data_IF_692781833870
#
_entry.id   IF_692781833870
#
_cell.length_a   1.000
_cell.length_b   1.000
_cell.length_c   1.000
_cell.angle_alpha   90.00
_cell.angle_beta   90.00
_cell.angle_gamma   90.00
#
_symmetry.space_group_name_H-M   'P 1'
#
loop_
_entity.id
_entity.type
_entity.pdbx_description
1 polymer ?
#
# COMPACT_ATOMS: atom_id res chain seq x y z
N UNK A 1 -6.38 -18.06 24.52
CA UNK A 1 -5.94 -19.15 24.33
C UNK A 1 -4.91 -18.92 23.69
N UNK A 2 -3.43 -19.13 24.02
CA UNK A 2 -2.31 -18.44 23.64
C UNK A 2 -1.56 -19.75 23.23
N UNK A 3 -1.66 -20.19 21.60
CA UNK A 3 -0.59 -21.03 21.24
C UNK A 3 0.68 -20.28 20.93
N UNK A 4 1.50 -20.97 22.36
CA UNK A 4 2.96 -20.86 21.63
C UNK A 4 3.52 -21.89 21.08
N UNK A 5 3.76 -21.64 19.68
CA UNK A 5 4.01 -22.66 18.44
C UNK A 5 5.31 -22.62 18.13
N UNK A 6 6.72 -22.72 18.56
CA UNK A 6 7.70 -23.51 17.79
C UNK A 6 7.72 -24.97 18.14
N UNK A 7 6.97 -25.47 17.20
CA UNK A 7 7.33 -26.66 16.81
C UNK A 7 8.49 -27.19 15.76
N UNK A 8 9.83 -27.69 16.39
CA UNK A 8 10.75 -28.21 15.66
C UNK A 8 10.23 -30.04 15.58
N UNK A 9 9.54 -30.18 14.50
CA UNK A 9 9.00 -31.31 14.52
C UNK A 9 9.85 -32.11 13.82
N UNK A 10 10.68 -33.32 14.74
CA UNK A 10 11.50 -34.09 14.19
C UNK A 10 10.84 -34.95 12.91
N UNK A 11 11.61 -35.81 12.35
CA UNK A 11 11.42 -36.39 11.12
C UNK A 11 10.57 -37.79 10.37
N UNK A 12 9.65 -36.98 10.06
CA UNK A 12 9.27 -37.45 8.67
C UNK A 12 10.17 -36.63 7.79
N UNK A 13 11.03 -37.46 6.60
CA UNK A 13 12.04 -37.23 5.10
C UNK A 13 11.48 -35.88 5.11
N UNK A 14 12.36 -34.62 4.61
CA UNK A 14 11.83 -33.29 4.33
C UNK A 14 10.44 -32.68 3.46
N UNK A 15 9.55 -32.20 3.84
CA UNK A 15 8.55 -31.71 2.97
C UNK A 15 8.19 -30.80 2.75
N UNK A 16 9.51 -30.29 1.66
CA UNK A 16 9.61 -28.98 1.38
C UNK A 16 8.62 -28.26 0.44
N UNK A 17 8.14 -27.34 0.57
CA UNK A 17 7.44 -26.32 -0.59
C UNK A 17 8.39 -25.55 -1.25
N UNK A 18 7.84 -25.90 -2.47
CA UNK A 18 9.03 -25.33 -3.80
C UNK A 18 8.75 -24.14 -3.93
N UNK A 19 9.59 -23.75 -4.03
CA UNK A 19 9.95 -22.08 -4.28
C UNK A 19 9.17 -21.39 -5.81
N UNK A 20 9.20 -22.28 -6.17
CA UNK A 20 9.20 -22.00 -7.67
C UNK A 20 8.11 -22.29 -8.08
N UNK A 21 6.56 -22.22 -7.38
CA UNK A 21 5.30 -22.14 -7.54
C UNK A 21 5.12 -20.92 -8.60
N UNK A 22 4.36 -21.10 -9.63
CA UNK A 22 4.04 -19.78 -10.52
C UNK A 22 3.00 -19.26 -9.67
N UNK A 23 3.19 -18.19 -8.62
CA UNK A 23 1.74 -17.01 -8.17
C UNK A 23 1.46 -16.12 -9.44
N UNK A 24 2.04 -15.76 -10.68
CA UNK A 24 1.63 -14.69 -11.26
C UNK A 24 0.77 -14.77 -12.26
N UNK A 25 0.37 -16.88 -12.43
CA UNK A 25 -0.81 -16.98 -13.08
C UNK A 25 -2.09 -16.30 -12.49
N UNK A 26 -2.33 -15.74 -11.38
CA UNK A 26 -3.43 -14.96 -10.88
C UNK A 26 -3.15 -13.40 -10.55
N UNK A 27 -4.12 -12.60 -10.98
CA UNK A 27 -3.48 -11.37 -10.35
C UNK A 27 -3.94 -10.69 -9.36
N UNK A 28 -4.06 -11.69 -8.23
CA UNK A 28 -3.56 -11.08 -6.58
C UNK A 28 -2.62 -12.27 -6.11
N UNK A 29 -2.12 -12.92 -7.07
CA UNK A 29 -0.80 -13.65 -6.62
C UNK A 29 -1.58 -14.76 -5.88
N UNK A 30 -2.81 -15.24 -5.66
CA UNK A 30 -3.29 -16.81 -5.31
C UNK A 30 -3.57 -17.57 -5.92
N UNK A 31 -3.18 -18.77 -5.76
CA UNK A 31 -3.09 -20.21 -6.98
C UNK A 31 -3.26 -21.33 -6.08
N UNK A 32 -4.37 -21.96 -7.07
CA UNK A 32 -4.51 -23.42 -6.21
C UNK A 32 -2.89 -23.96 -6.49
N UNK A 33 -3.38 -24.84 -4.84
CA UNK A 33 -1.83 -25.40 -4.48
C UNK A 33 -1.91 -26.97 -5.51
N UNK A 34 -0.29 -26.76 -5.99
CA UNK A 34 0.08 -27.53 -7.48
C UNK A 34 0.08 -29.21 -6.76
N UNK A 35 -0.52 -30.19 -7.80
CA UNK A 35 -0.27 -31.81 -7.83
C UNK A 35 0.78 -32.17 -6.92
N UNK A 36 1.89 -31.35 -7.78
CA UNK A 36 3.54 -31.71 -6.73
C UNK A 36 3.75 -31.34 -5.56
N UNK A 37 3.01 -30.18 -4.90
CA UNK A 37 3.50 -30.21 -3.50
C UNK A 37 3.01 -31.75 -2.60
N UNK A 38 3.53 -31.79 -1.53
CA UNK A 38 3.60 -32.69 -0.67
C UNK A 38 2.17 -33.10 -0.11
N UNK A 39 1.59 -34.20 -0.14
CA UNK A 39 0.50 -34.54 0.26
C UNK A 39 -0.21 -34.56 1.47
N UNK A 40 0.84 -33.45 2.45
CA UNK A 40 0.57 -33.37 3.87
C UNK A 40 -0.37 -32.12 3.89
N UNK A 41 0.53 -31.00 2.80
CA UNK A 41 0.03 -29.98 2.71
C UNK A 41 -1.57 -30.10 2.15
N UNK A 42 -1.35 -30.42 0.98
CA UNK A 42 -2.61 -30.65 0.07
C UNK A 42 -3.75 -31.45 0.59
N UNK A 43 -3.60 -32.39 1.74
CA UNK A 43 -4.70 -32.23 2.24
C UNK A 43 -5.73 -31.67 3.26
N UNK A 44 -5.23 -30.50 3.71
CA UNK A 44 -5.48 -29.40 4.66
C UNK A 44 -5.18 -27.84 3.88
N UNK A 45 -4.71 -27.98 2.96
CA UNK A 45 -4.88 -26.68 2.15
C UNK A 45 -5.04 -26.72 0.40
N UNK A 46 -5.92 -25.55 0.05
CA UNK A 46 -6.54 -25.94 -1.37
C UNK A 46 -5.22 -24.46 -2.20
N UNK A 47 -5.05 -23.88 -1.12
CA UNK A 47 -4.90 -22.43 -2.09
C UNK A 47 -3.47 -22.09 -1.69
N UNK A 48 -2.19 -21.37 -2.47
CA UNK A 48 -0.80 -21.02 -1.96
C UNK A 48 -0.38 -19.43 -2.13
N UNK A 49 0.02 -18.79 -1.93
CA UNK A 49 0.95 -17.86 -1.91
C UNK A 49 2.15 -17.66 -1.48
N UNK A 50 3.28 -16.49 -1.99
CA UNK A 50 4.57 -16.40 -0.84
C UNK A 50 4.85 -14.92 -1.59
N UNK A 51 5.89 -14.44 -0.20
CA UNK A 51 6.86 -13.53 -1.10
C UNK A 51 8.41 -14.36 -1.56
N UNK A 52 8.91 -13.53 -2.00
CA UNK A 52 10.30 -13.86 -2.62
C UNK A 52 10.69 -13.13 -1.57
N UNK A 53 11.88 -13.45 -1.03
CA UNK A 53 12.88 -12.69 -0.29
C UNK A 53 14.32 -12.24 -0.98
N UNK A 54 15.05 -11.44 -0.67
CA UNK A 54 16.10 -11.18 -1.36
C UNK A 54 17.30 -12.27 -1.95
N UNK A 55 17.13 -13.21 -1.10
CA UNK A 55 17.80 -14.63 -1.68
C UNK A 55 17.28 -15.38 -2.62
N UNK A 56 16.42 -14.62 -3.48
CA UNK A 56 15.55 -15.53 -4.40
C UNK A 56 14.86 -16.68 -3.57
N UNK A 57 14.67 -17.38 -2.60
CA UNK A 57 13.93 -18.21 -1.55
C UNK A 57 12.38 -17.76 -1.17
N UNK A 58 11.54 -18.51 -1.03
CA UNK A 58 10.16 -18.03 -0.67
C UNK A 58 10.14 -18.07 0.83
N UNK A 59 9.10 -17.13 0.81
CA UNK A 59 8.27 -17.11 2.32
C UNK A 59 6.71 -17.80 1.95
N UNK A 60 6.10 -18.73 2.65
CA UNK A 60 4.78 -19.35 2.19
C UNK A 60 4.08 -19.15 2.80
N UNK A 61 2.62 -19.31 2.38
CA UNK A 61 1.68 -19.02 2.48
C UNK A 61 0.58 -19.99 2.22
N UNK A 62 0.14 -21.08 3.05
CA UNK A 62 -1.13 -21.72 3.04
C UNK A 62 -2.10 -21.37 3.30
N UNK A 63 -3.26 -21.66 2.36
CA UNK A 63 -4.54 -21.41 2.65
C UNK A 63 -5.79 -21.90 2.60
N UNK A 64 -6.40 -22.25 3.46
CA UNK A 64 -7.67 -23.03 3.31
C UNK A 64 -8.83 -22.38 2.81
N UNK A 65 -9.97 -23.40 2.74
CA UNK A 65 -11.11 -22.80 1.63
C UNK A 65 -12.12 -21.78 1.78
N UNK A 66 -11.94 -21.45 3.50
CA UNK A 66 -13.12 -20.48 4.03
C UNK A 66 -11.89 -19.30 4.21
N UNK A 67 -10.71 -18.72 3.81
CA UNK A 67 -10.01 -17.61 4.02
C UNK A 67 -10.38 -17.11 2.57
N UNK A 68 -10.58 -15.75 2.55
CA UNK A 68 -11.43 -15.07 0.83
C UNK A 68 -9.52 -14.98 0.58
N UNK A 69 -9.26 -14.48 -1.27
CA UNK A 69 -8.50 -14.14 -1.49
C UNK A 69 -8.06 -12.49 -0.78
N UNK A 70 -8.82 -11.82 -0.43
CA UNK A 70 -7.98 -10.55 -0.05
C UNK A 70 -8.20 -10.81 1.61
N UNK A 71 -8.26 -11.98 2.22
CA UNK A 71 -7.27 -12.03 3.73
C UNK A 71 -6.25 -12.99 3.02
N UNK A 72 -6.17 -13.77 2.13
CA UNK A 72 -4.22 -14.47 1.81
C UNK A 72 -3.49 -12.95 1.18
N UNK A 73 -4.06 -11.88 0.69
CA UNK A 73 -3.24 -10.98 -0.02
C UNK A 73 -3.00 -10.13 1.70
N UNK A 74 -4.29 -9.25 1.94
CA UNK A 74 -4.03 -8.71 3.25
C UNK A 74 -2.67 -9.38 4.15
N UNK A 75 -2.57 -10.83 4.82
CA UNK A 75 -1.80 -11.19 5.15
C UNK A 75 -0.51 -10.98 4.87
N UNK A 76 -0.22 -11.25 3.28
CA UNK A 76 0.78 -11.25 2.66
C UNK A 76 1.45 -9.50 2.78
N UNK A 77 0.86 -8.42 2.33
CA UNK A 77 1.14 -7.10 2.68
C UNK A 77 1.58 -6.99 3.87
N UNK A 78 1.29 -7.78 5.05
CA UNK A 78 1.43 -7.14 5.90
C UNK A 78 2.79 -7.71 6.53
N UNK A 79 2.95 -8.98 5.84
CA UNK A 79 3.94 -10.00 5.63
C UNK A 79 5.24 -9.11 5.32
N UNK A 80 5.21 -8.33 4.31
CA UNK A 80 5.95 -7.61 3.20
C UNK A 80 6.23 -6.67 4.24
N UNK A 81 4.93 -5.62 4.95
CA UNK A 81 5.54 -4.64 5.76
C UNK A 81 6.43 -4.67 6.62
N UNK A 82 6.50 -5.70 7.26
CA UNK A 82 7.40 -6.39 8.45
C UNK A 82 8.50 -6.25 8.45
N UNK A 83 9.13 -6.91 6.79
CA UNK A 83 10.48 -7.68 6.22
C UNK A 83 10.74 -6.39 5.18
N UNK A 84 10.21 -4.89 5.01
CA UNK A 84 10.48 -3.97 4.00
C UNK A 84 11.29 -3.21 4.73
N UNK A 85 12.35 -2.67 4.12
CA UNK A 85 13.13 -1.67 5.06
C UNK A 85 12.28 -0.34 5.60
N UNK A 86 12.82 0.03 6.99
CA UNK A 86 12.19 1.02 7.90
C UNK A 86 13.69 2.06 7.84
N UNK A 87 13.64 2.72 6.74
CA UNK A 87 15.23 3.84 7.09
C UNK A 87 14.95 4.68 8.18
N UNK A 88 16.27 5.20 8.82
CA UNK A 88 15.89 5.74 9.71
C UNK A 88 15.89 4.82 11.58
N UNK A 89 15.13 3.69 11.01
CA UNK A 89 15.13 2.46 12.88
C UNK A 89 16.38 1.93 12.32
N UNK A 90 16.82 1.76 14.07
CA UNK A 90 18.31 0.92 14.53
C UNK A 90 18.47 -0.22 14.00
N UNK A 91 17.17 -0.59 13.88
CA UNK A 91 17.27 -2.58 13.65
C UNK A 91 16.72 -3.04 11.97
N UNK A 92 15.44 -1.97 12.06
CA UNK A 92 15.05 -1.83 10.33
C UNK A 92 14.92 -1.55 9.33
N UNK A 93 16.37 -0.61 8.99
CA UNK A 93 16.76 0.15 8.53
C UNK A 93 17.43 -0.89 7.24
N UNK A 94 17.69 -2.11 7.54
CA UNK A 94 18.24 -3.20 6.60
C UNK A 94 17.66 -4.40 6.96
N UNK A 95 16.43 -5.24 6.50
CA UNK A 95 15.75 -6.10 6.75
C UNK A 95 16.58 -7.28 5.77
N UNK A 96 17.43 -7.02 5.00
CA UNK A 96 17.63 -8.23 3.85
C UNK A 96 17.93 -9.49 4.74
N UNK A 97 18.70 -9.63 5.88
CA UNK A 97 18.88 -10.59 6.54
C UNK A 97 17.84 -11.67 7.35
N UNK A 98 16.75 -10.60 7.10
CA UNK A 98 15.75 -11.59 8.25
C UNK A 98 14.93 -11.77 7.26
N UNK A 99 14.60 -11.49 6.38
CA UNK A 99 13.72 -11.61 5.09
C UNK A 99 14.18 -13.18 4.78
N UNK A 100 16.05 -13.20 4.26
CA UNK A 100 16.55 -14.17 3.94
C UNK A 100 16.49 -15.08 4.91
N UNK A 101 16.42 -15.23 6.54
CA UNK A 101 16.40 -16.26 7.77
C UNK A 101 15.04 -17.37 6.89
N UNK A 102 14.07 -16.34 7.48
CA UNK A 102 12.97 -16.61 6.81
C UNK A 102 12.64 -17.35 6.01
N UNK A 103 13.11 -17.23 4.74
CA UNK A 103 13.15 -17.88 3.45
C UNK A 103 14.01 -19.41 3.76
N UNK A 104 15.11 -19.23 4.42
CA UNK A 104 15.94 -19.77 4.67
C UNK A 104 15.51 -21.15 5.29
N UNK A 105 14.62 -20.68 6.36
CA UNK A 105 13.75 -21.66 6.81
C UNK A 105 12.39 -22.11 6.85
N UNK A 106 12.35 -22.27 5.60
CA UNK A 106 10.80 -23.29 4.52
C UNK A 106 9.28 -21.86 5.40
N UNK A 107 9.80 -20.62 6.15
CA UNK A 107 8.93 -20.18 7.12
C UNK A 107 7.73 -19.88 5.96
N UNK A 108 6.93 -20.61 6.79
CA UNK A 108 5.05 -20.64 6.06
C UNK A 108 3.91 -19.97 7.01
N UNK A 109 3.40 -19.19 6.61
CA UNK A 109 2.16 -18.67 7.21
C UNK A 109 1.19 -20.11 6.67
N UNK A 110 0.24 -20.66 8.21
CA UNK A 110 -0.62 -21.47 7.84
C UNK A 110 -2.34 -21.25 8.29
N UNK A 111 -3.19 -20.75 7.28
CA UNK A 111 -4.43 -19.81 7.04
C UNK A 111 -5.27 -20.64 7.24
N UNK A 112 -5.74 -20.89 8.59
CA UNK A 112 -7.05 -21.92 9.10
C UNK A 112 -8.81 -21.25 8.58
N UNK A 113 -9.39 -22.21 8.54
CA UNK A 113 -10.73 -21.92 8.71
C UNK A 113 -11.04 -21.26 9.77
N UNK A 114 -10.73 -21.86 11.00
CA UNK A 114 -10.71 -21.04 12.79
C UNK A 114 -9.81 -22.23 13.44
N UNK A 115 -9.89 -21.76 14.91
CA UNK A 115 -8.86 -22.19 15.88
C UNK A 115 -9.10 -23.79 15.92
N UNK A 116 -10.44 -24.09 16.10
CA UNK A 116 -11.04 -26.18 15.85
C UNK A 116 -10.08 -26.24 15.04
N UNK A 117 -9.78 -25.79 13.55
CA UNK A 117 -9.40 -26.44 12.27
C UNK A 117 -7.88 -26.44 12.03
N UNK A 118 -7.37 -25.97 12.99
CA UNK A 118 -5.68 -25.67 13.17
C UNK A 118 -5.59 -26.43 13.94
N UNK A 119 -6.88 -26.69 15.58
CA UNK A 119 -6.36 -27.57 16.51
C UNK A 119 -6.34 -29.14 15.62
N UNK A 120 -7.05 -29.92 15.06
CA UNK A 120 -7.24 -30.59 14.47
C UNK A 120 -6.14 -31.27 12.88
N UNK A 121 -5.39 -30.00 12.42
CA UNK A 121 -4.75 -30.64 11.60
C UNK A 121 -2.90 -30.96 11.78
N UNK A 122 -2.81 -29.60 13.04
CA UNK A 122 -1.32 -29.73 13.92
C UNK A 122 -1.05 -31.32 14.86
N UNK A 123 -2.47 -31.22 14.96
CA UNK A 123 -2.86 -32.72 16.06
C UNK A 123 -2.41 -34.36 14.92
N UNK A 124 -2.73 -33.65 13.72
CA UNK A 124 -2.85 -34.73 12.75
C UNK A 124 -1.17 -35.14 11.91
N UNK A 125 -1.24 -35.02 10.84
CA UNK A 125 -0.20 -34.80 10.14
C UNK A 125 0.63 -34.24 9.64
N UNK A 126 0.04 -32.62 9.75
CA UNK A 126 0.79 -31.31 9.52
C UNK A 126 1.19 -30.91 10.52
N UNK A 127 1.45 -31.19 12.11
CA UNK A 127 2.08 -30.99 13.19
C UNK A 127 3.37 -31.90 12.88
N UNK A 128 3.37 -33.00 12.29
CA UNK A 128 4.88 -33.80 12.27
C UNK A 128 5.37 -33.50 10.81
N UNK A 129 4.74 -32.31 10.17
CA UNK A 129 6.06 -32.42 8.80
C UNK A 129 7.15 -31.46 9.09
N UNK A 130 8.46 -31.36 8.57
CA UNK A 130 9.47 -30.39 9.14
C UNK A 130 9.15 -29.06 8.53
N UNK A 131 8.37 -27.83 9.14
CA UNK A 131 7.84 -27.19 8.80
C UNK A 131 7.87 -25.85 9.30
N UNK A 132 8.79 -24.78 9.72
CA UNK A 132 8.83 -23.83 10.59
C UNK A 132 7.09 -22.75 10.45
N UNK A 133 6.34 -22.81 11.00
CA UNK A 133 5.05 -22.11 10.68
C UNK A 133 4.39 -21.61 11.86
N UNK A 134 3.91 -20.57 11.36
CA UNK A 134 2.81 -19.56 12.12
C UNK A 134 1.48 -19.89 12.07
N UNK A 135 0.06 -20.10 12.80
CA UNK A 135 -1.27 -20.31 12.10
C UNK A 135 -2.15 -18.40 12.66
N UNK A 136 -2.53 -18.74 11.47
CA UNK A 136 -3.53 -17.38 11.44
C UNK A 136 -5.07 -18.31 11.09
N UNK A 137 -6.05 -17.48 12.02
CA UNK A 137 -7.43 -17.97 11.10
C UNK A 137 -8.12 -17.03 10.91
N UNK A 138 -9.07 -17.42 10.06
CA UNK A 138 -9.71 -16.54 8.92
C UNK A 138 -11.21 -15.89 9.83
N UNK A 139 -11.56 -16.64 11.31
CA UNK A 139 -12.07 -16.30 12.61
C UNK A 139 -11.89 -14.98 13.00
N UNK A 140 -10.71 -14.73 13.15
CA UNK A 140 -9.99 -13.43 13.24
C UNK A 140 -9.10 -12.44 12.96
N UNK A 141 -9.39 -12.64 11.28
CA UNK A 141 -8.81 -11.65 10.16
C UNK A 141 -9.88 -10.55 9.63
N UNK A 142 -9.59 -9.82 9.35
CA UNK A 142 -10.46 -8.38 8.97
C UNK A 142 -10.24 -7.86 7.75
N UNK A 143 -10.31 -7.69 6.66
CA UNK A 143 -9.83 -7.05 5.86
C UNK A 143 -10.60 -5.50 5.86
N UNK A 144 -9.89 -4.40 5.20
CA UNK A 144 -10.18 -3.28 4.68
C UNK A 144 -11.69 -3.06 4.83
N UNK A 145 -12.93 -2.52 5.27
CA UNK A 145 -13.74 -1.87 4.19
C UNK A 145 -14.81 -3.26 4.27
N UNK A 146 -14.07 -4.30 5.09
CA UNK A 146 -15.45 -5.37 5.01
C UNK A 146 -16.14 -4.89 6.36
N UNK A 147 -17.60 -5.25 6.68
CA UNK A 147 -18.92 -5.00 7.59
C UNK A 147 -18.01 -5.13 9.05
N UNK A 148 -16.72 -6.29 9.49
CA UNK A 148 -16.29 -6.33 10.81
C UNK A 148 -15.55 -5.26 10.94
N UNK A 149 -14.55 -5.00 10.13
CA UNK A 149 -13.51 -4.03 10.14
C UNK A 149 -13.93 -3.04 10.03
N UNK A 150 -15.18 -2.25 9.73
CA UNK A 150 -16.14 -0.45 9.77
C UNK A 150 -16.20 -0.69 11.31
N UNK A 151 -17.43 -1.93 11.35
CA UNK A 151 -17.81 -2.03 12.97
C UNK A 151 -16.96 -2.37 14.00
N UNK A 152 -15.72 -2.73 13.80
CA UNK A 152 -14.98 -3.39 14.81
C UNK A 152 -15.85 -4.54 15.46
N UNK A 153 -16.28 -5.98 14.66
CA UNK A 153 -17.15 -6.57 15.52
C UNK A 153 -16.00 -7.61 15.78
N UNK A 154 -14.92 -8.33 15.19
CA UNK A 154 -14.04 -9.31 15.26
C UNK A 154 -12.63 -8.57 15.95
N UNK A 155 -11.93 -9.00 16.12
CA UNK A 155 -10.42 -9.01 16.49
C UNK A 155 -9.96 -9.53 15.64
N UNK A 156 -8.65 -8.69 15.07
CA UNK A 156 -7.80 -9.11 13.99
C UNK A 156 -6.62 -9.44 14.64
N UNK A 157 -5.97 -10.33 14.28
CA UNK A 157 -4.75 -11.34 15.19
C UNK A 157 -3.77 -11.19 13.80
N UNK A 158 -4.19 -10.54 12.52
CA UNK A 158 -3.12 -10.75 11.14
C UNK A 158 -1.95 -10.13 11.99
N UNK A 159 -1.79 -8.82 12.42
CA UNK A 159 -0.23 -8.22 12.70
C UNK A 159 0.08 -8.91 13.49
N UNK A 160 -0.54 -9.02 14.52
CA UNK A 160 0.21 -10.45 15.36
C UNK A 160 1.32 -11.40 15.33
N UNK A 161 0.41 -12.07 14.47
CA UNK A 161 0.60 -13.58 13.76
C UNK A 161 1.68 -13.99 12.64
N UNK A 162 1.30 -12.44 11.90
CA UNK A 162 2.50 -12.64 10.57
C UNK A 162 3.80 -11.72 11.97
N UNK A 163 3.58 -11.02 12.53
CA UNK A 163 4.85 -10.59 13.09
C UNK A 163 5.24 -11.97 14.03
N UNK A 164 4.66 -12.94 14.92
CA UNK A 164 4.76 -14.23 15.19
C UNK A 164 6.11 -14.85 14.35
N UNK A 165 5.72 -14.92 12.86
CA UNK A 165 6.38 -15.72 12.06
C UNK A 165 7.49 -15.04 11.82
N UNK A 166 7.73 -13.44 11.45
CA UNK A 166 8.87 -12.61 11.45
C UNK A 166 9.74 -12.87 12.55
N UNK A 167 9.27 -12.56 13.61
CA UNK A 167 10.48 -12.55 14.80
C UNK A 167 11.04 -14.32 15.18
N UNK A 168 9.87 -15.50 15.03
CA UNK A 168 11.02 -16.81 14.92
C UNK A 168 11.33 -16.97 14.22
N UNK A 169 11.34 -16.69 12.88
CA UNK A 169 12.28 -16.88 11.32
C UNK A 169 12.85 -15.97 11.34
N UNK A 170 12.80 -14.72 11.46
CA UNK A 170 13.52 -13.96 11.14
C UNK A 170 14.43 -13.39 11.88
N UNK A 171 13.97 -12.25 12.98
CA UNK A 171 14.21 -11.64 14.25
C UNK A 171 15.51 -12.71 14.98
N UNK A 172 14.53 -13.12 15.48
CA UNK A 172 15.50 -14.14 16.24
C UNK A 172 16.69 -14.71 16.14
N UNK A 173 16.92 -15.22 14.91
CA UNK A 173 17.90 -15.67 14.48
C UNK A 173 19.23 -14.85 14.08
N UNK A 174 18.56 -13.52 13.74
CA UNK A 174 19.38 -12.56 12.84
C UNK A 174 19.94 -11.26 13.34
N UNK A 175 19.18 -10.94 14.52
CA UNK A 175 19.23 -9.83 15.66
C UNK A 175 19.13 -9.69 16.99
N UNK A 176 20.20 -10.63 17.36
CA UNK A 176 19.84 -10.73 18.85
C UNK A 176 20.14 -9.70 19.89
N UNK A 177 20.58 -8.41 19.42
CA UNK A 177 21.08 -7.47 19.71
C UNK A 177 18.66 -6.48 19.95
N UNK A 178 18.36 -6.75 18.80
CA UNK A 178 16.99 -6.49 19.21
C UNK A 178 15.95 -7.09 20.00
N UNK A 179 16.40 -8.58 19.58
CA UNK A 179 15.79 -9.46 20.86
C UNK A 179 16.05 -9.25 22.14
N UNK A 180 17.45 -8.53 22.74
CA UNK A 180 17.69 -8.44 23.78
C UNK A 180 16.95 -7.26 24.29
N UNK A 181 16.83 -6.13 23.35
CA UNK A 181 16.23 -5.09 23.47
C UNK A 181 14.47 -5.48 23.76
N UNK A 182 13.96 -6.27 23.38
CA UNK A 182 12.65 -6.22 23.69
C UNK A 182 12.13 -6.97 24.86
N UNK A 183 13.31 -8.24 25.27
CA UNK A 183 13.39 -8.80 26.43
C UNK A 183 13.70 -7.84 27.89
N UNK A 184 14.56 -6.92 27.31
CA UNK A 184 14.85 -5.64 28.87
C UNK A 184 13.68 -5.22 28.77
N UNK A 185 13.04 -4.32 27.53
CA UNK A 185 11.50 -3.74 27.62
C UNK A 185 10.20 -4.64 28.34
N UNK A 186 10.17 -5.58 28.12
CA UNK A 186 9.17 -6.64 28.20
C UNK A 186 9.11 -7.28 30.28
N UNK A 187 10.57 -6.89 30.77
CA UNK A 187 11.01 -7.41 32.11
C UNK A 187 10.76 -5.81 33.10
N UNK A 188 10.97 -4.64 32.26
CA UNK A 188 10.60 -3.62 32.96
C UNK A 188 9.04 -3.62 33.09
N UNK A 189 8.33 -3.87 31.48
CA UNK A 189 6.88 -3.66 32.07
C UNK A 189 6.05 -4.44 33.04
N UNK A 190 6.63 -6.02 33.28
CA UNK A 190 6.10 -6.85 33.61
C UNK A 190 6.56 -5.93 35.21
N UNK A 191 7.83 -5.35 35.64
CA UNK A 191 8.14 -5.31 36.81
C UNK A 191 7.12 -4.02 36.88
N UNK A 192 6.41 -3.20 36.50
CA UNK A 192 5.71 -1.87 36.79
C UNK A 192 4.24 -2.30 36.54
N UNK A 193 3.98 -3.28 36.58
CA UNK A 193 2.34 -3.98 36.54
C UNK A 193 1.69 -3.06 35.08
N UNK A 194 2.35 -3.16 33.87
CA UNK A 194 1.77 -2.88 32.78
C UNK A 194 1.85 -4.18 32.00
N UNK A 195 2.50 -5.01 31.79
CA UNK A 195 2.30 -6.34 31.47
C UNK A 195 2.11 -7.21 32.39
N UNK A 196 0.87 -8.44 32.35
CA UNK A 196 0.89 -8.75 33.33
C UNK A 196 0.90 -10.57 31.81
N UNK A 197 1.84 -11.31 31.91
CA UNK A 197 1.64 -12.40 31.10
C UNK A 197 0.96 -13.73 31.81
N UNK A 198 0.51 -14.33 31.14
CA UNK A 198 -0.02 -15.40 31.52
C UNK A 198 1.28 -16.08 32.48
N UNK A 199 1.09 -17.10 33.28
CA UNK A 199 1.58 -17.95 34.05
C UNK A 199 2.58 -19.09 33.51
N UNK A 200 4.00 -18.95 33.92
CA UNK A 200 5.06 -19.57 33.17
C UNK A 200 4.74 -21.10 32.36
N UNK A 201 3.62 -21.89 33.11
CA UNK A 201 2.86 -22.58 32.72
C UNK A 201 2.42 -22.98 31.22
N UNK A 202 1.84 -21.65 30.79
CA UNK A 202 0.85 -21.50 29.96
C UNK A 202 1.41 -20.53 28.56
N UNK A 203 2.45 -19.95 29.44
CA UNK A 203 3.58 -18.61 28.57
C UNK A 203 4.91 -19.15 28.92
N UNK A 204 5.81 -19.78 28.92
CA UNK A 204 7.24 -19.90 29.10
C UNK A 204 7.78 -18.40 28.84
N UNK A 205 8.54 -18.35 30.17
CA UNK A 205 9.70 -16.83 30.04
C UNK A 205 10.08 -16.59 29.03
N UNK A 206 10.67 -17.57 28.27
CA UNK A 206 11.40 -17.32 26.98
C UNK A 206 10.53 -16.34 25.91
N UNK A 207 9.12 -16.60 25.92
CA UNK A 207 8.70 -16.30 24.84
C UNK A 207 7.43 -15.29 25.16
N UNK A 208 7.97 -14.68 26.45
CA UNK A 208 6.87 -13.42 27.17
C UNK A 208 7.81 -12.46 25.98
N UNK A 209 8.76 -12.37 25.72
CA UNK A 209 8.98 -10.68 25.33
C UNK A 209 8.31 -10.90 23.36
N UNK A 210 8.06 -12.07 23.00
CA UNK A 210 7.24 -12.07 21.73
C UNK A 210 5.80 -11.81 21.89
N UNK A 211 5.03 -12.25 22.66
CA UNK A 211 4.05 -11.86 22.72
C UNK A 211 3.59 -9.82 23.67
N UNK A 212 4.89 -9.63 24.39
CA UNK A 212 4.89 -8.65 24.72
C UNK A 212 5.02 -7.07 23.52
N UNK A 213 5.99 -7.20 22.64
CA UNK A 213 5.98 -6.51 21.58
C UNK A 213 5.21 -6.69 20.63
N UNK A 214 4.22 -7.56 20.39
CA UNK A 214 3.02 -7.35 19.54
C UNK A 214 1.80 -7.16 20.59
N UNK A 215 1.55 -6.98 21.63
CA UNK A 215 1.03 -6.05 22.40
C UNK A 215 0.96 -4.61 22.27
N UNK A 216 2.30 -4.10 22.24
CA UNK A 216 2.85 -2.70 21.86
C UNK A 216 2.60 -2.91 20.14
N UNK A 217 3.17 -2.85 19.42
CA UNK A 217 2.50 -3.10 17.60
C UNK A 217 1.01 -2.88 17.15
N UNK A 218 0.04 -3.70 18.27
CA UNK A 218 -1.45 -3.70 17.76
C UNK A 218 -1.88 -2.44 18.38
N UNK A 219 -1.64 -2.34 20.03
CA UNK A 219 -1.78 -1.15 20.06
C UNK A 219 -1.28 0.10 19.51
N UNK A 220 -0.30 0.29 19.20
CA UNK A 220 0.31 1.15 18.59
C UNK A 220 -0.61 1.38 17.18
N UNK A 221 -0.71 0.90 16.18
CA UNK A 221 -1.46 0.66 14.98
C UNK A 221 -3.23 0.82 14.64
N UNK A 222 -3.23 0.96 16.21
CA UNK A 222 -4.73 1.23 16.70
C UNK A 222 -5.76 0.01 16.91
N UNK A 223 -5.08 -1.14 16.28
CA UNK A 223 -6.04 -2.49 16.73
C UNK A 223 -6.70 -2.70 18.16
N UNK A 224 -6.55 -2.26 18.79
CA UNK A 224 -7.23 -2.56 20.44
C UNK A 224 -8.13 -0.78 20.91
N UNK A 225 -7.70 -0.01 19.67
CA UNK A 225 -8.18 1.70 20.45
C UNK A 225 -9.88 1.26 20.54
N UNK A 226 -10.78 0.38 19.65
CA UNK A 226 -12.32 0.25 19.88
C UNK A 226 -12.57 -0.40 20.98
N UNK A 227 -11.89 -1.13 22.07
CA UNK A 227 -12.05 -1.88 23.00
C UNK A 227 -12.74 -0.79 23.81
N UNK A 228 -14.26 -1.52 24.84
CA UNK A 228 -14.78 -0.90 25.37
C UNK A 228 -14.30 -0.82 26.69
N UNK A 229 -13.62 -2.26 27.20
CA UNK A 229 -13.30 -2.41 28.86
C UNK A 229 -12.25 -2.04 29.28
N UNK A 230 -11.16 -1.33 28.75
CA UNK A 230 -10.06 -0.42 29.02
C UNK A 230 -9.04 -1.21 28.99
N UNK A 231 -8.61 -2.28 29.12
CA UNK A 231 -7.33 -3.76 29.08
C UNK A 231 -7.78 -3.97 27.44
N UNK A 232 -6.11 -3.98 27.13
CA UNK A 232 -6.09 -4.33 26.05
C UNK A 232 -5.36 -6.11 26.15
N UNK A 233 -5.83 -7.35 25.17
CA UNK A 233 -5.38 -8.74 25.28
C UNK A 233 -5.69 -9.22 26.50
N UNK A 234 -7.06 -8.71 26.84
CA UNK A 234 -7.79 -9.77 28.05
C UNK A 234 -7.71 -9.01 29.24
N UNK A 235 -6.90 -8.38 29.50
CA UNK A 235 -6.52 -7.81 30.70
C UNK A 235 -4.91 -7.84 30.86
N UNK A 236 -4.24 -8.78 29.73
CA UNK A 236 -2.46 -8.99 30.20
C UNK A 236 -1.66 -7.34 29.76
N UNK A 237 -2.37 -6.28 29.07
CA UNK A 237 -1.40 -5.43 28.63
C UNK A 237 -2.81 -3.85 29.02
N UNK A 238 -2.38 -3.44 29.33
CA UNK A 238 -2.46 -1.90 30.27
C UNK A 238 -3.46 -1.06 29.38
N UNK A 239 -2.62 -1.02 27.92
CA UNK A 239 -3.48 0.16 27.30
C UNK A 239 -3.77 -0.27 25.89
N UNK A 240 -4.77 0.76 25.67
CA UNK A 240 -5.58 0.41 24.15
C UNK A 240 -5.39 1.41 23.22
N UNK A 241 -4.57 2.41 23.46
CA UNK A 241 -4.35 3.48 22.33
C UNK A 241 -2.85 3.69 22.01
N UNK A 242 -2.57 4.82 20.63
CA UNK A 242 -1.19 5.05 20.50
C UNK A 242 -0.89 5.87 21.66
N UNK A 243 -1.56 6.56 21.95
CA UNK A 243 -1.55 8.27 22.97
C UNK A 243 -1.07 7.20 24.26
N UNK A 244 -1.85 6.35 25.21
CA UNK A 244 -1.60 5.95 26.25
C UNK A 244 -0.46 5.22 26.47
N UNK A 245 -0.03 4.14 25.32
CA UNK A 245 1.11 3.43 25.37
C UNK A 245 2.62 4.58 25.52
N UNK A 246 2.75 5.57 24.56
CA UNK A 246 3.49 6.40 24.33
C UNK A 246 3.92 7.45 25.50
N UNK A 247 2.83 7.77 26.51
CA UNK A 247 3.00 7.73 27.54
C UNK A 247 3.32 7.38 29.15
N UNK A 248 2.60 5.82 28.45
CA UNK A 248 2.78 5.02 29.83
C UNK A 248 3.85 3.88 29.59
N UNK A 249 4.03 3.48 28.47
CA UNK A 249 5.49 1.95 28.15
C UNK A 249 5.78 3.04 27.12
N UNK A 250 6.86 3.84 27.22
CA UNK A 250 8.15 4.55 26.27
C UNK A 250 8.82 3.79 25.92
N UNK A 251 9.39 2.71 26.77
CA UNK A 251 10.35 1.55 26.59
C UNK A 251 10.04 0.65 25.54
N UNK A 252 8.53 0.12 25.37
CA UNK A 252 7.90 -0.56 24.48
C UNK A 252 7.62 0.36 23.38
N UNK A 253 7.27 1.28 23.05
CA UNK A 253 7.39 2.34 22.10
C UNK A 253 8.97 1.67 21.18
N UNK A 254 9.39 2.52 22.01
CA UNK A 254 10.86 2.74 22.08
C UNK A 254 11.80 1.50 20.87
N UNK A 255 11.75 0.49 22.22
CA UNK A 255 11.65 -0.86 20.92
C UNK A 255 10.83 -1.50 19.80
N UNK A 256 10.15 -0.93 19.76
CA UNK A 256 8.67 -1.04 18.54
C UNK A 256 9.79 -0.50 17.31
N UNK A 257 9.74 0.87 17.79
CA UNK A 257 10.09 2.10 16.56
C UNK A 257 11.19 1.80 16.14
N UNK A 258 12.75 1.03 16.89
CA UNK A 258 13.82 0.82 16.65
C UNK A 258 13.95 -0.51 15.42
N UNK A 259 12.40 -1.27 15.10
CA UNK A 259 12.60 -2.06 13.91
C UNK A 259 11.15 -1.79 12.36
N UNK A 260 10.20 -0.70 13.15
CA UNK A 260 9.24 -0.33 12.57
C UNK A 260 8.76 1.07 12.46
N UNK A 261 8.65 1.54 11.06
CA UNK A 261 8.00 3.01 11.04
C UNK A 261 6.48 3.39 12.06
N UNK A 262 6.57 4.38 12.27
CA UNK A 262 5.38 4.91 13.20
C UNK A 262 4.54 5.13 12.35
N UNK A 263 4.04 4.57 11.06
CA UNK A 263 2.82 4.02 10.39
C UNK A 263 2.86 3.19 9.29
N UNK A 264 1.61 2.50 9.06
CA UNK A 264 1.41 1.34 8.68
C UNK A 264 1.76 1.46 7.33
N UNK A 265 2.84 0.81 6.56
CA UNK A 265 2.68 0.81 5.06
C UNK A 265 2.85 -0.21 3.82
N UNK A 266 1.64 -1.29 5.16
CA UNK A 266 1.49 -1.97 4.27
C UNK A 266 0.47 -1.75 2.91
N UNK A 267 0.48 -2.08 1.79
CA UNK A 267 -0.31 -2.07 0.86
C UNK A 267 -2.01 -2.46 0.94
N UNK A 268 -3.00 -1.86 1.50
CA UNK A 268 -3.98 -2.38 1.67
C UNK A 268 -5.29 -2.10 0.59
N UNK A 269 -5.94 -3.23 0.42
CA UNK A 269 -6.88 -3.30 -0.30
C UNK A 269 -8.19 -2.86 0.32
N UNK A 270 -9.49 -1.91 0.15
CA UNK A 270 -10.27 -1.70 0.55
C UNK A 270 -11.06 -2.82 -0.23
N UNK A 271 -12.23 -3.64 0.76
CA UNK A 271 -12.87 -4.49 -0.28
C UNK A 271 -14.55 -3.90 -1.27
N UNK A 272 -14.51 -4.31 -2.32
CA UNK A 272 -15.34 -3.78 -3.28
C UNK A 272 -16.86 -3.61 -3.00
N UNK A 273 -16.94 -4.28 -1.61
CA UNK A 273 -18.56 -4.47 -0.85
C UNK A 273 -18.75 -3.05 -0.46
N UNK A 274 -17.27 -2.33 -0.34
CA UNK A 274 -17.51 -0.70 0.15
C UNK A 274 -17.54 -0.03 -1.06
N UNK A 275 -19.38 1.15 -0.51
CA UNK A 275 -19.89 1.98 -1.39
C UNK A 275 -20.18 3.54 -1.38
N UNK A 276 -18.81 3.72 0.03
CA UNK A 276 -19.62 4.99 0.48
C UNK A 276 -17.67 5.82 0.38
N UNK A 277 -17.50 6.35 1.70
CA UNK A 277 -16.13 7.35 1.89
C UNK A 277 -15.57 6.39 2.76
N UNK A 278 -13.92 5.78 2.10
CA UNK A 278 -13.07 5.11 3.13
C UNK A 278 -12.46 6.38 4.06
N UNK A 279 -12.46 6.74 5.10
CA UNK A 279 -11.10 7.55 5.47
C UNK A 279 -10.17 7.09 6.49
N UNK A 280 -9.14 7.48 6.00
CA UNK A 280 -7.72 7.35 7.16
C UNK A 280 -7.53 8.80 8.19
N UNK A 281 -8.75 9.61 7.89
CA UNK A 281 -8.87 10.60 9.22
C UNK A 281 -9.45 10.32 10.38
N UNK A 282 -8.91 10.38 11.53
CA UNK A 282 -9.49 9.87 12.60
C UNK A 282 -11.02 10.61 12.63
N UNK A 283 -11.82 9.62 13.40
CA UNK A 283 -12.90 10.06 13.45
C UNK A 283 -13.74 9.40 14.96
N UNK A 284 -13.97 9.97 15.71
CA UNK A 284 -14.91 8.68 16.78
C UNK A 284 -15.79 8.33 16.75
N UNK A 285 -16.84 8.74 15.94
CA UNK A 285 -17.95 8.22 15.96
C UNK A 285 -17.74 7.11 14.67
N UNK A 286 -16.66 6.83 14.42
CA UNK A 286 -16.83 6.15 13.04
C UNK A 286 -15.32 4.93 13.49
N UNK A 287 -16.09 3.84 14.04
CA UNK A 287 -14.87 2.76 14.84
C UNK A 287 -13.65 1.98 14.14
N UNK A 288 -13.72 2.23 12.51
CA UNK A 288 -12.78 1.37 11.78
C UNK A 288 -11.38 2.35 11.99
N UNK A 289 -11.80 4.04 12.23
CA UNK A 289 -10.49 5.40 11.82
C UNK A 289 -9.85 4.83 13.41
N UNK A 290 -10.13 4.14 14.19
CA UNK A 290 -9.27 3.83 15.17
C UNK A 290 -7.47 2.94 14.79
N UNK A 291 -8.15 2.31 13.50
CA UNK A 291 -7.24 1.59 12.89
C UNK A 291 -6.30 2.63 11.38
N UNK A 292 -7.63 2.89 10.88
CA UNK A 292 -7.35 3.32 9.36
C UNK A 292 -6.74 5.01 9.43
N UNK A 293 -6.75 5.26 10.42
CA UNK A 293 -5.37 6.67 10.60
C UNK A 293 -3.76 6.54 10.75
N UNK A 294 -3.87 4.92 10.79
CA UNK A 294 -2.08 5.15 10.69
C UNK A 294 -1.65 4.35 9.33
N UNK A 295 -2.44 3.84 8.52
CA UNK A 295 -2.51 3.68 7.08
C UNK A 295 -1.42 4.74 5.72
N UNK A 296 -0.90 4.62 5.55
CA UNK A 296 -0.46 5.52 4.47
C UNK A 296 -1.03 4.95 2.86
N UNK A 297 -1.04 3.76 2.69
CA UNK A 297 -0.94 2.86 1.32
C UNK A 297 -2.43 2.63 1.21
N UNK A 298 -3.06 2.97 0.47
CA UNK A 298 -4.82 2.55 0.19
C UNK A 298 -5.01 1.96 -0.90
N UNK A 299 -5.69 1.28 -1.24
CA UNK A 299 -6.46 1.12 -2.76
C UNK A 299 -7.54 0.56 -2.64
N UNK A 300 -8.68 1.54 -3.53
CA UNK A 300 -10.09 0.79 -3.31
C UNK A 300 -10.00 -0.23 -4.56
N UNK A 301 -11.09 -1.38 -3.95
CA UNK A 301 -11.56 -2.56 -4.96
C UNK A 301 -12.69 -2.32 -5.59
N UNK A 302 -13.11 -3.04 -6.40
CA UNK A 302 -14.70 -3.20 -7.06
C UNK A 302 -14.44 -2.14 -8.05
N UNK A 303 -15.91 -1.72 -8.82
CA UNK A 303 -16.46 -1.29 -9.59
C UNK A 303 -17.13 -0.04 -9.45
N UNK A 304 -17.84 0.35 -8.17
CA UNK A 304 -18.38 1.29 -8.15
C UNK A 304 -17.80 2.75 -7.33
N UNK A 305 -18.15 3.84 -8.08
CA UNK A 305 -18.05 5.26 -7.65
C UNK A 305 -18.00 5.31 -6.05
N UNK A 306 -16.51 5.29 -5.33
CA UNK A 306 -16.12 5.04 -3.64
C UNK A 306 -15.93 6.54 -3.51
N UNK A 307 -15.65 7.07 -2.00
CA UNK A 307 -14.37 8.16 -1.62
C UNK A 307 -13.51 8.05 -1.20
N UNK A 308 -11.55 8.31 -1.09
CA UNK A 308 -11.01 8.34 -0.29
C UNK A 308 -10.91 9.49 0.81
N UNK A 309 -10.38 9.40 1.75
CA UNK A 309 -10.11 10.49 2.09
C UNK A 309 -8.17 9.77 2.91
N UNK A 310 -7.20 10.42 2.73
CA UNK A 310 -6.22 10.06 3.43
C UNK A 310 -5.78 11.10 4.96
N UNK A 311 -5.20 10.89 5.68
CA UNK A 311 -4.69 11.15 6.65
C UNK A 311 -3.27 12.59 6.51
N UNK A 312 -3.06 12.75 8.21
CA UNK A 312 -1.94 14.25 7.59
C UNK A 312 -0.49 13.78 7.43
N UNK A 313 -0.09 12.59 7.12
CA UNK A 313 0.96 11.70 6.39
C UNK A 313 1.07 12.04 4.85
N UNK A 314 2.05 11.63 4.68
CA UNK A 314 2.27 11.14 3.08
C UNK A 314 1.55 10.17 2.54
N UNK A 315 0.58 9.81 1.96
CA UNK A 315 -0.14 9.09 1.73
C UNK A 315 0.00 8.51 -0.15
N UNK A 316 -0.25 7.02 0.07
CA UNK A 316 -0.11 6.52 -1.45
C UNK A 316 -1.99 5.64 -1.47
N UNK A 317 -2.50 6.58 -2.52
CA UNK A 317 -3.92 6.33 -2.57
C UNK A 317 -4.27 5.81 -4.00
N UNK A 318 -5.01 5.06 -3.82
CA UNK A 318 -5.51 4.57 -5.17
C UNK A 318 -6.90 4.39 -5.54
N UNK A 319 -7.82 4.66 -6.61
CA UNK A 319 -9.03 4.38 -6.87
C UNK A 319 -9.57 2.83 -7.40
N UNK A 320 -10.66 2.21 -7.46
CA UNK A 320 -11.64 1.34 -7.90
C UNK A 320 -11.59 1.57 -9.41
N UNK A 321 -12.00 0.97 -9.91
CA UNK A 321 -12.86 0.95 -11.66
C UNK A 321 -13.91 1.45 -11.98
N UNK A 322 -14.26 2.27 -10.88
CA UNK A 322 -15.36 3.12 -10.95
C UNK A 322 -14.83 5.02 -10.92
N UNK A 323 -16.08 5.60 -10.92
CA UNK A 323 -15.32 7.38 -10.73
C UNK A 323 -14.88 7.52 -9.06
N UNK A 324 -14.25 7.75 -8.54
CA UNK A 324 -13.90 8.06 -7.21
C UNK A 324 -13.69 9.82 -6.66
N UNK A 325 -13.69 10.03 -5.66
CA UNK A 325 -13.48 11.01 -5.30
C UNK A 325 -12.21 10.49 -4.12
N UNK A 326 -11.21 11.70 -4.11
CA UNK A 326 -10.07 11.29 -3.43
C UNK A 326 -9.40 12.42 -3.00
N UNK A 327 -9.41 12.30 -1.48
CA UNK A 327 -8.77 13.64 -1.18
C UNK A 327 -7.64 13.41 -0.01
N UNK A 328 -6.25 13.63 -0.50
CA UNK A 328 -5.28 13.18 -0.06
C UNK A 328 -4.91 13.67 1.49
N UNK A 329 -5.52 15.05 2.11
CA UNK A 329 -5.26 15.27 3.46
C UNK A 329 -4.40 16.46 3.30
N UNK A 330 -3.57 15.78 4.51
CA UNK A 330 -2.03 16.77 4.48
C UNK A 330 -0.83 15.83 4.57
N UNK A 331 0.51 16.30 4.30
CA UNK A 331 1.55 15.67 3.53
C UNK A 331 1.82 15.85 2.22
N UNK A 332 3.05 14.74 1.57
CA UNK A 332 2.86 14.58 0.21
C UNK A 332 2.23 13.65 -0.43
N UNK A 333 1.03 13.83 -1.04
CA UNK A 333 0.07 12.44 -1.36
C UNK A 333 0.48 12.29 -2.74
N UNK A 334 0.16 11.30 -3.10
CA UNK A 334 0.31 9.69 -4.44
C UNK A 334 -0.89 9.34 -4.42
N UNK A 335 -1.58 9.32 -5.56
CA UNK A 335 -2.26 9.07 -6.35
C UNK A 335 -2.44 8.00 -7.65
N UNK A 336 -2.04 6.50 -7.14
CA UNK A 336 -1.69 5.50 -7.84
C UNK A 336 -2.76 4.91 -9.52
N UNK A 337 -2.24 5.22 -10.39
CA UNK A 337 -3.08 4.97 -11.67
C UNK A 337 -2.46 3.45 -12.71
N UNK A 338 -3.41 3.03 -13.06
CA UNK A 338 -2.95 1.72 -13.42
C UNK A 338 -2.11 1.59 -15.18
N UNK A 339 -2.19 2.66 -15.17
CA UNK A 339 -1.68 2.52 -17.19
C UNK A 339 -0.84 3.74 -17.24
N UNK A 340 0.03 3.94 -18.55
CA UNK A 340 0.35 4.97 -18.61
C UNK A 340 -0.11 6.34 -19.10
N UNK A 341 0.43 7.71 -18.48
CA UNK A 341 0.13 8.94 -18.67
C UNK A 341 -1.05 9.40 -19.76
N UNK A 342 -0.05 9.03 -21.01
CA UNK A 342 -1.08 9.25 -22.29
C UNK A 342 -2.07 8.40 -22.27
N UNK A 343 -2.83 7.72 -21.77
CA UNK A 343 -3.85 7.12 -21.81
C UNK A 343 -5.22 7.75 -20.88
N UNK A 344 -4.56 8.75 -20.10
CA UNK A 344 -5.29 9.57 -19.09
C UNK A 344 -5.49 11.18 -19.91
N UNK A 345 -6.30 11.57 -19.74
CA UNK A 345 -6.89 12.87 -19.45
C UNK A 345 -6.87 13.57 -18.17
N UNK A 346 -5.87 14.83 -18.39
CA UNK A 346 -5.37 15.19 -16.83
C UNK A 346 -6.31 17.02 -17.05
N UNK A 347 -7.05 17.41 -15.76
CA UNK A 347 -7.64 18.66 -15.80
C UNK A 347 -7.35 19.46 -14.47
N UNK A 348 -7.17 20.25 -14.19
CA UNK A 348 -7.23 21.11 -13.16
C UNK A 348 -7.67 22.54 -12.82
N UNK A 349 -9.35 22.33 -12.02
CA UNK A 349 -9.65 23.59 -11.67
C UNK A 349 -10.46 24.16 -10.98
N UNK A 350 -10.06 24.75 -10.02
CA UNK A 350 -9.88 25.88 -8.68
C UNK A 350 -9.82 24.70 -7.63
N UNK A 351 -8.63 23.88 -7.96
CA UNK A 351 -8.04 23.44 -6.71
C UNK A 351 -8.16 21.84 -6.63
N UNK A 352 -9.20 20.90 -7.74
CA UNK A 352 -9.95 20.12 -8.15
C UNK A 352 -9.11 19.27 -9.26
N UNK A 353 -7.98 17.92 -9.00
CA UNK A 353 -7.90 17.74 -10.58
C UNK A 353 -8.66 16.39 -10.91
N UNK A 354 -9.03 16.59 -12.03
CA UNK A 354 -10.00 15.63 -12.53
C UNK A 354 -8.84 14.33 -13.48
N UNK A 355 -9.17 13.81 -13.33
CA UNK A 355 -8.09 12.49 -14.43
C UNK A 355 -8.99 11.75 -14.70
N UNK A 356 -9.46 11.55 -16.00
CA UNK A 356 -10.12 10.59 -16.63
C UNK A 356 -9.35 9.63 -17.88
N UNK A 357 -9.99 8.07 -17.26
CA UNK A 357 -9.17 7.19 -18.01
C UNK A 357 -9.69 7.01 -19.57
N UNK A 358 -8.93 6.91 -20.39
CA UNK A 358 -9.60 6.65 -21.68
C UNK A 358 -9.69 5.06 -22.40
N UNK A 359 -8.77 4.33 -20.91
CA UNK A 359 -9.38 2.37 -21.23
C UNK A 359 -10.00 2.10 -20.55
N UNK A 360 -11.02 1.77 -20.99
CA UNK A 360 -12.56 1.10 -20.35
C UNK A 360 -12.42 0.23 -19.21
N UNK A 361 -13.04 1.07 -18.06
CA UNK A 361 -13.00 -0.45 -17.10
C UNK A 361 -11.84 -0.35 -16.23
N UNK A 362 -11.13 0.29 -16.35
CA UNK A 362 -9.60 0.30 -15.28
C UNK A 362 -9.64 0.93 -14.49
N UNK A 363 -9.60 2.33 -14.49
CA UNK A 363 -9.38 3.42 -13.04
C UNK A 363 -10.89 4.94 -13.41
N UNK A 364 -11.45 4.47 -14.35
CA UNK A 364 -12.54 5.64 -14.51
C UNK A 364 -12.13 6.97 -14.69
N UNK A 365 -12.84 8.02 -14.13
CA UNK A 365 -13.09 8.75 -13.86
C UNK A 365 -12.95 9.85 -12.62
N UNK A 366 -11.63 9.85 -11.93
CA UNK A 366 -11.87 10.54 -10.82
C UNK A 366 -11.00 11.80 -10.20
N UNK A 367 -11.82 12.42 -9.33
CA UNK A 367 -11.61 13.95 -8.30
C UNK A 367 -10.97 13.74 -7.52
N UNK A 368 -9.85 14.52 -7.83
CA UNK A 368 -8.88 14.49 -6.78
C UNK A 368 -8.84 15.94 -6.06
N UNK A 369 -8.22 16.42 -5.21
CA UNK A 369 -7.95 17.23 -3.85
C UNK A 369 -6.95 17.38 -3.03
N UNK A 370 -6.03 18.11 -2.55
CA UNK A 370 -4.90 17.98 -1.53
C UNK A 370 -4.05 16.75 -2.41
N UNK A 371 -3.69 16.51 -3.53
CA UNK A 371 -2.65 15.41 -4.12
C UNK A 371 -1.91 16.21 -5.18
N UNK A 372 -0.63 16.33 -4.64
CA UNK A 372 0.59 16.63 -4.56
C UNK A 372 1.72 15.36 -6.21
N UNK A 373 1.31 14.30 -6.03
CA UNK A 373 1.46 13.62 -7.36
C UNK A 373 0.45 12.49 -8.05
N UNK A 374 0.75 12.41 -9.25
CA UNK A 374 -0.13 11.63 -9.97
C UNK A 374 0.95 10.62 -10.42
N UNK A 375 0.68 8.94 -9.85
CA UNK A 375 1.60 8.20 -10.12
C UNK A 375 1.09 7.28 -11.24
N UNK A 376 1.53 7.03 -12.77
CA UNK A 376 1.35 6.53 -13.78
C UNK A 376 2.45 5.55 -14.18
N UNK A 377 2.06 4.33 -14.56
CA UNK A 377 3.07 3.20 -14.76
C UNK A 377 4.47 3.69 -15.68
N UNK A 378 4.71 4.77 -16.15
CA UNK A 378 5.68 5.40 -16.91
C UNK A 378 6.21 6.68 -16.58
N UNK A 379 5.47 7.43 -15.67
CA UNK A 379 5.98 8.41 -14.93
C UNK A 379 5.68 8.68 -13.72
N UNK A 380 6.00 9.83 -12.99
CA UNK A 380 5.56 10.73 -11.85
C UNK A 380 5.47 11.91 -12.69
N UNK A 381 3.98 12.43 -12.07
CA UNK A 381 3.14 14.44 -12.17
C UNK A 381 2.97 14.69 -11.84
N UNK A 382 3.65 16.31 -11.11
CA UNK A 382 2.98 17.01 -10.50
C UNK A 382 2.08 17.92 -11.40
N UNK A 383 0.67 17.26 -10.50
CA UNK A 383 -0.72 18.39 -11.38
C UNK A 383 -0.81 19.83 -11.01
N UNK A 384 0.05 20.21 -10.41
CA UNK A 384 0.16 21.77 -9.77
C UNK A 384 1.22 22.63 -9.87
N UNK A 385 2.03 22.02 -10.71
CA UNK A 385 2.68 22.56 -11.10
C UNK A 385 2.68 23.40 -12.29
N UNK A 386 2.78 24.35 -12.74
CA UNK A 386 2.45 25.21 -13.35
C UNK A 386 2.97 24.84 -15.07
N UNK A 387 2.03 24.06 -16.04
CA UNK A 387 2.74 23.43 -17.36
C UNK A 387 3.91 24.47 -17.95
N UNK A 388 4.60 24.00 -18.24
CA UNK A 388 5.81 24.74 -18.82
C UNK A 388 5.83 24.14 -20.39
N UNK A 389 5.89 24.74 -21.58
CA UNK A 389 5.50 24.88 -23.08
C UNK A 389 6.42 25.71 -23.46
N UNK A 390 6.53 25.57 -24.95
CA UNK A 390 7.31 26.74 -25.72
C UNK A 390 6.13 26.92 -27.19
N UNK A 391 5.72 28.08 -26.96
CA UNK A 391 4.89 29.06 -27.43
C UNK A 391 4.81 28.82 -29.02
N UNK A 392 4.10 28.02 -29.84
CA UNK A 392 4.00 28.01 -31.24
C UNK A 392 4.58 26.71 -31.24
N UNK A 393 5.16 25.83 -30.51
CA UNK A 393 5.55 24.33 -31.35
C UNK A 393 3.98 23.68 -30.77
N UNK A 394 3.06 23.35 -31.60
CA UNK A 394 1.78 22.56 -31.28
C UNK A 394 1.79 21.44 -31.53
N UNK A 395 3.10 20.85 -32.19
CA UNK A 395 2.67 19.42 -32.31
C UNK A 395 3.84 18.92 -31.27
N UNK A 396 4.59 19.08 -30.26
CA UNK A 396 5.37 19.25 -29.09
C UNK A 396 6.52 18.59 -28.95
N UNK A 397 7.19 18.73 -30.27
CA UNK A 397 8.43 18.06 -30.67
C UNK A 397 9.61 18.48 -29.95
N UNK A 398 9.20 20.05 -29.22
CA UNK A 398 10.36 20.84 -28.38
C UNK A 398 10.74 21.85 -29.61
N UNK A 399 10.55 21.85 -30.98
CA UNK A 399 11.12 22.68 -31.49
C UNK A 399 9.93 23.88 -32.49
N UNK A 400 10.24 25.05 -32.67
CA UNK A 400 9.18 25.77 -33.94
C UNK A 400 9.56 25.22 -35.31
N UNK A 401 9.05 24.88 -35.67
CA UNK A 401 8.95 24.71 -37.56
C UNK A 401 7.93 24.41 -38.55
N UNK A 402 7.46 24.46 -39.64
CA UNK A 402 6.54 24.50 -40.15
C UNK A 402 5.14 23.48 -40.30
N UNK A 403 5.88 22.43 -39.79
CA UNK A 403 5.13 21.00 -38.74
C UNK A 403 4.03 21.60 -37.91
N UNK A 404 4.53 22.67 -36.91
CA UNK A 404 3.50 23.44 -35.96
C UNK A 404 2.62 24.10 -36.68
N UNK A 405 2.82 24.77 -37.20
CA UNK A 405 1.59 25.63 -38.47
C UNK A 405 0.44 24.76 -39.21
N UNK A 406 1.47 23.64 -40.00
CA UNK A 406 0.48 22.66 -40.03
C UNK A 406 -0.46 21.94 -39.06
N UNK A 407 0.24 21.34 -37.91
CA UNK A 407 -0.15 21.14 -36.98
C UNK A 407 -1.82 21.54 -36.32
N UNK A 408 -1.99 22.99 -36.29
CA UNK A 408 -2.47 23.75 -35.67
C UNK A 408 -3.76 23.88 -36.48
N UNK A 409 -3.47 23.62 -37.94
CA UNK A 409 -4.40 23.97 -39.03
C UNK A 409 -5.47 22.51 -38.95
N UNK A 410 -4.41 21.56 -39.16
CA UNK A 410 -4.96 20.32 -39.66
C UNK A 410 -5.97 19.96 -38.02
N UNK A 411 -5.99 20.26 -36.99
CA UNK A 411 -6.42 20.29 -35.71
C UNK A 411 -7.71 21.05 -35.75
N UNK A 412 -7.57 21.86 -36.54
CA UNK A 412 -8.74 23.18 -36.65
C UNK A 412 -9.97 22.80 -38.02
N UNK A 413 -9.19 22.06 -38.83
CA UNK A 413 -9.92 22.33 -40.24
C UNK A 413 -10.35 20.66 -40.32
N UNK A 414 -8.99 19.89 -40.16
CA UNK A 414 -9.71 18.51 -40.93
C UNK A 414 -9.45 17.12 -39.84
N UNK A 415 -9.84 17.30 -38.70
CA UNK A 415 -9.97 16.20 -37.44
C UNK A 415 -9.16 15.61 -36.98
N UNK A 416 -7.74 16.76 -37.17
CA UNK A 416 -6.46 16.04 -36.87
C UNK A 416 -6.51 15.47 -35.22
N UNK A 417 -5.54 15.01 -34.35
CA UNK A 417 -5.24 15.16 -32.99
C UNK A 417 -5.38 16.12 -32.13
N UNK A 418 -5.92 16.51 -31.30
CA UNK A 418 -5.96 17.38 -30.31
C UNK A 418 -4.65 18.05 -29.72
N UNK A 419 -3.99 19.09 -29.48
CA UNK A 419 -3.07 19.71 -29.01
C UNK A 419 -2.92 19.35 -27.49
N UNK A 420 -1.66 18.69 -27.16
CA UNK A 420 -1.26 18.51 -25.83
C UNK A 420 -1.16 19.91 -24.99
N UNK A 421 -1.13 20.71 -25.45
CA UNK A 421 -1.06 22.16 -25.00
C UNK A 421 -2.01 23.09 -25.58
N UNK A 422 -2.57 23.66 -25.13
CA UNK A 422 -3.82 24.66 -26.19
C UNK A 422 -3.28 26.25 -25.76
N UNK A 423 -2.26 26.10 -25.20
CA UNK A 423 -1.30 27.41 -25.07
C UNK A 423 -0.25 27.79 -25.98
N UNK A 424 -0.01 26.61 -26.15
CA UNK A 424 1.10 26.29 -27.12
C UNK A 424 0.52 26.58 -28.64
N UNK A 425 -0.78 26.04 -28.69
CA UNK A 425 -1.13 26.90 -30.21
C UNK A 425 -2.09 27.97 -30.26
N UNK A 426 -2.40 28.69 -29.37
CA UNK A 426 -2.55 30.12 -28.94
C UNK A 426 -1.18 30.67 -29.71
N UNK A 427 -0.65 30.75 -30.77
CA UNK A 427 0.65 31.21 -31.19
C UNK A 427 1.10 32.65 -31.06
N UNK A 428 -0.19 33.62 -30.93
CA UNK A 428 0.00 35.09 -30.99
C UNK A 428 -0.78 35.33 -29.51
N UNK A 429 -1.16 34.43 -28.63
CA UNK A 429 -1.40 34.59 -27.27
C UNK A 429 -2.79 35.55 -27.18
N UNK A 430 -4.06 35.42 -27.47
CA UNK A 430 -4.77 36.08 -27.78
C UNK A 430 -5.83 35.67 -26.77
N UNK A 431 -5.48 34.42 -26.68
CA UNK A 431 -6.64 33.80 -25.88
C UNK A 431 -8.21 33.20 -26.68
N UNK A 432 -7.45 32.40 -28.17
CA UNK A 432 -8.50 31.82 -28.37
C UNK A 432 -7.73 31.32 -29.82
N UNK A 433 -7.67 29.85 -29.80
CA UNK A 433 -6.73 28.59 -30.92
C UNK A 433 -7.99 29.16 -31.96
N UNK A 434 -6.84 29.57 -33.04
CA UNK A 434 -7.90 29.53 -34.26
C UNK A 434 -7.01 29.86 -35.49
N UNK A 435 -7.33 30.25 -36.86
CA UNK A 435 -6.86 30.11 -38.19
C UNK A 435 -5.10 30.95 -38.26
N UNK A 436 -5.89 32.29 -37.27
CA UNK A 436 -4.50 32.96 -37.25
C UNK A 436 -3.13 32.80 -36.53
N UNK A 437 -3.80 31.53 -35.92
CA UNK A 437 -2.36 31.21 -34.95
C UNK A 437 -1.44 30.16 -35.91
N UNK A 438 -2.48 29.40 -36.62
CA UNK A 438 -1.50 28.91 -37.97
C UNK A 438 -0.08 30.07 -38.66
N UNK A 439 -0.90 30.90 -39.30
CA UNK A 439 -0.52 31.73 -40.18
C UNK A 439 0.51 32.25 -39.49
N UNK A 440 0.33 32.81 -38.12
CA UNK A 440 1.15 33.33 -37.12
C UNK A 440 2.41 32.51 -37.70
N UNK A 441 3.06 31.72 -36.99
CA UNK A 441 3.87 31.11 -36.95
C UNK A 441 4.71 30.49 -38.32
N UNK A 442 3.54 30.32 -39.85
CA UNK A 442 3.82 30.82 -40.76
C UNK A 442 4.87 31.91 -41.65
N UNK A 443 4.29 33.21 -40.65
CA UNK A 443 4.57 34.53 -40.89
C UNK A 443 5.95 34.59 -40.23
N UNK A 444 5.81 34.00 -38.99
CA UNK A 444 7.56 34.01 -38.20
C UNK A 444 8.27 33.23 -38.35
N UNK A 445 8.28 32.25 -39.10
CA UNK A 445 9.43 31.42 -39.91
C UNK A 445 9.76 31.50 -41.31
N UNK A 446 8.82 32.43 -41.96
CA UNK A 446 9.43 32.46 -43.50
C UNK A 446 9.29 34.08 -43.83
N UNK A 447 8.36 34.92 -43.47
CA UNK A 447 8.02 36.61 -43.39
C UNK A 447 9.05 37.10 -42.97
N UNK A 448 9.94 36.76 -42.00
CA UNK A 448 10.10 37.87 -40.53
C UNK A 448 8.94 38.27 -39.65
N UNK A 449 8.29 38.00 -39.86
CA UNK A 449 7.15 38.32 -38.67
C UNK A 449 7.62 38.43 -37.28
N UNK A 450 6.19 38.88 -36.11
CA UNK A 450 6.55 38.90 -34.43
C UNK A 450 7.19 37.58 -33.82
N UNK A 451 8.16 37.80 -33.51
CA UNK A 451 8.49 36.25 -32.86
C UNK A 451 7.45 35.98 -31.85
N UNK A 452 6.94 34.50 -31.47
CA UNK A 452 6.44 34.28 -30.56
C UNK A 452 6.33 34.86 -29.17
N UNK A 453 5.33 35.52 -28.89
CA UNK A 453 5.19 36.32 -26.95
C UNK A 453 5.75 34.69 -26.56
N UNK A 454 6.46 35.35 -25.21
CA UNK A 454 6.67 34.60 -23.72
C UNK A 454 5.62 33.14 -23.57
N UNK A 455 5.88 32.18 -23.64
CA UNK A 455 7.51 31.43 -22.97
C UNK A 455 7.86 31.30 -24.58
N UNK A 456 9.16 31.86 -25.37
CA UNK A 456 9.86 32.18 -25.92
C UNK A 456 11.33 32.92 -26.11
N UNK A 457 12.59 32.70 -26.24
CA UNK A 457 13.05 31.11 -27.37
C UNK A 457 13.01 29.84 -26.64
N UNK A 458 12.74 29.78 -25.13
CA UNK A 458 12.61 28.16 -24.49
C UNK A 458 11.14 28.25 -23.82
N UNK A 459 11.05 27.30 -23.05
CA UNK A 459 10.24 26.93 -22.12
C UNK A 459 10.20 27.51 -21.09
N UNK A 460 8.67 27.57 -20.71
CA UNK A 460 8.45 28.62 -19.79
C UNK A 460 7.03 28.39 -19.40
N UNK A 461 6.43 28.90 -18.27
CA UNK A 461 4.99 29.17 -18.17
C UNK A 461 4.37 30.60 -18.80
N UNK A 462 3.25 30.29 -18.79
CA UNK A 462 2.19 32.12 -18.65
C UNK A 462 0.81 31.72 -18.10
N UNK A 463 0.64 32.98 -17.02
CA UNK A 463 -0.52 33.11 -16.72
C UNK A 463 -1.53 33.78 -16.98
N UNK A 464 -1.22 34.39 -18.64
CA UNK A 464 -1.97 35.60 -19.14
C UNK A 464 -2.81 34.81 -20.03
N UNK A 465 -4.10 34.31 -19.75
CA UNK A 465 -5.40 34.54 -20.58
C UNK A 465 -6.14 33.58 -20.52
N UNK A 466 -7.37 33.19 -20.87
CA UNK A 466 -8.25 32.47 -20.51
C UNK A 466 -8.27 31.28 -21.54
N UNK A 467 -7.33 30.76 -22.71
CA UNK A 467 -7.25 29.81 -23.29
C UNK A 467 -7.68 28.70 -21.97
N UNK A 468 -7.93 27.44 -22.49
CA UNK A 468 -7.97 26.45 -21.65
C UNK A 468 -6.62 25.23 -21.08
N UNK A 469 -6.06 25.83 -21.28
CA UNK A 469 -4.37 25.83 -20.64
C UNK A 469 -3.76 24.49 -20.89
N UNK A 470 -2.38 24.37 -20.95
CA UNK A 470 -2.20 22.48 -21.71
C UNK A 470 -2.46 21.47 -20.24
N UNK A 471 -2.88 20.35 -21.55
CA UNK A 471 -3.12 19.24 -20.10
C UNK A 471 -1.91 18.67 -19.72
N UNK A 472 -1.85 18.88 -18.57
CA UNK A 472 -0.44 17.84 -18.03
C UNK A 472 -0.66 16.30 -18.61
N UNK A 473 0.82 15.67 -18.81
CA UNK A 473 2.20 16.46 -18.92
C UNK A 473 2.61 17.53 -19.99
N UNK A 474 2.82 18.95 -19.92
CA UNK A 474 3.10 19.56 -21.05
C UNK A 474 4.31 19.38 -21.59
N UNK A 475 4.34 18.33 -22.64
CA UNK A 475 5.59 18.25 -23.36
C UNK A 475 7.11 17.80 -23.10
N UNK A 476 7.94 18.23 -24.16
CA UNK A 476 9.17 17.69 -24.36
C UNK A 476 9.75 19.01 -23.43
N UNK A 477 9.22 19.88 -23.35
CA UNK A 477 9.59 20.77 -22.17
C UNK A 477 10.05 20.08 -20.56
N UNK A 478 11.02 19.35 -20.67
CA UNK A 478 11.42 18.70 -19.36
C UNK A 478 12.31 19.46 -18.89
#
# INVERSE_FOLDING_TARGET
MFLVLVLLGGALGAQNLPDDIDITQSPDGIVALPARVHSVFRSTFDRYTKIIAPNGGAIHFLLQSQVTNEMGVRAREILRFYITDAPGSEFGADKTAVANSMANLDATLVYFNSESAAERAIEGRLGKADLFFQDLYASESVVEGSRDYVNNTLRDATLEEVFHLVHGAGIQPTLPAFHSRITAATNAAIAAGIYDPPPSRELPRADRPFEYIISIIDVYYGMWAHDRDGDSFGGEYRYNTRAEIEAGDPSGVAAMLAFLPPYLEASLTVTGSWNSEFTLTRNPAVPYTHKSQYLTNVRLSGTRNASLTGNSLDNTLAGNSGNNRIDGGGGMDSVLFSGQSSEYAVTTRAGVIEVSDTVRGRDGTDRLSAVERLVFTDRVVDPTAAAIFLRGDGNDDGTIDLTDGVYILNYLFLGGDSPGCMDSVDADDNGLVQLTDGVFILNFLFLGGAVPPAPYPGCGTDDRDGTPGCKLPAGNCE
#
